data_IF_823565897220
#
_entry.id   IF_823565897220
#
_cell.length_a   1.000
_cell.length_b   1.000
_cell.length_c   1.000
_cell.angle_alpha   90.00
_cell.angle_beta   90.00
_cell.angle_gamma   90.00
#
_symmetry.space_group_name_H-M   'P 1'
#
loop_
_entity.id
_entity.type
_entity.pdbx_description
1 polymer ?
#
# COMPACT_ATOMS: atom_id res chain seq x y z
N UNK A 1 -10.18 25.05 3.99
CA UNK A 1 -9.48 24.40 2.81
C UNK A 1 -10.35 23.05 2.65
N UNK A 2 -11.07 22.71 1.67
CA UNK A 2 -11.63 21.40 1.50
C UNK A 2 -10.32 20.51 1.01
N UNK A 3 -10.41 19.56 1.88
CA UNK A 3 -9.46 18.17 1.41
C UNK A 3 -10.63 17.58 0.61
N UNK A 4 -9.96 17.32 -1.08
CA UNK A 4 -10.06 16.54 -1.75
C UNK A 4 -10.43 15.06 -1.68
N UNK A 5 -11.88 14.76 -1.20
CA UNK A 5 -11.41 13.43 -0.38
C UNK A 5 -10.85 11.91 -1.58
N UNK A 6 -11.15 11.89 -2.52
CA UNK A 6 -10.40 11.73 -3.70
C UNK A 6 -8.70 11.46 -3.73
N UNK A 7 -8.32 12.82 -3.55
CA UNK A 7 -6.91 12.71 -3.33
C UNK A 7 -6.31 12.41 -2.42
N UNK A 8 -7.14 12.61 -1.11
CA UNK A 8 -6.71 12.49 -0.01
C UNK A 8 -6.88 10.70 0.41
N UNK A 9 -7.80 9.70 -0.19
CA UNK A 9 -7.33 8.69 -0.20
C UNK A 9 -6.53 7.95 -1.21
N UNK A 10 -6.42 8.13 -2.42
CA UNK A 10 -5.12 8.28 -3.27
C UNK A 10 -3.96 8.07 -2.64
N UNK A 11 -3.57 9.60 -1.99
CA UNK A 11 -2.22 9.69 -0.84
C UNK A 11 -2.29 8.80 0.11
N UNK A 12 -2.95 8.35 0.67
CA UNK A 12 -2.99 7.58 1.74
C UNK A 12 -2.88 5.74 1.44
N UNK A 13 -3.49 5.25 0.19
CA UNK A 13 -3.26 4.59 -0.64
C UNK A 13 -1.71 4.17 -1.18
N UNK A 14 -0.90 5.17 -1.62
CA UNK A 14 0.40 5.22 -2.24
C UNK A 14 0.99 5.44 -1.04
N UNK A 15 1.22 6.09 0.15
CA UNK A 15 1.85 5.84 1.18
C UNK A 15 1.26 4.71 2.26
N UNK A 16 1.01 4.12 2.07
CA UNK A 16 0.26 2.79 2.38
C UNK A 16 1.85 1.49 2.12
N UNK A 17 1.18 1.72 0.30
CA UNK A 17 1.96 0.89 -0.48
C UNK A 17 3.81 0.83 -0.46
N UNK A 18 4.21 2.16 -0.05
CA UNK A 18 5.44 3.25 -0.18
C UNK A 18 5.98 2.48 1.38
N UNK A 19 5.17 2.63 2.20
CA UNK A 19 5.67 2.20 3.43
C UNK A 19 5.88 0.82 3.72
N UNK A 20 4.54 0.11 3.15
CA UNK A 20 4.49 -1.31 3.05
C UNK A 20 6.10 -1.97 2.49
N UNK A 21 6.89 -1.72 0.97
CA UNK A 21 7.51 -1.69 0.56
C UNK A 21 9.07 -1.45 1.57
N UNK A 22 9.09 -0.55 1.75
CA UNK A 22 9.93 0.06 2.52
C UNK A 22 10.10 -0.67 3.95
N UNK A 23 9.43 -1.18 4.69
CA UNK A 23 9.04 -2.29 5.92
C UNK A 23 9.56 -3.38 5.47
N UNK A 24 9.05 -3.92 4.39
CA UNK A 24 9.57 -5.51 3.20
C UNK A 24 11.22 -4.94 3.34
N UNK A 25 11.68 -4.21 2.77
CA UNK A 25 13.01 -3.81 2.55
C UNK A 25 13.65 -3.73 3.62
N UNK A 26 13.70 -3.09 4.85
CA UNK A 26 14.09 -3.16 6.42
C UNK A 26 14.14 -4.26 7.09
N UNK A 27 13.32 -5.18 6.86
CA UNK A 27 12.90 -6.99 7.38
C UNK A 27 14.14 -7.21 6.72
N UNK A 28 13.69 -7.51 5.20
CA UNK A 28 15.01 -8.42 4.44
C UNK A 28 16.15 -7.38 4.67
N UNK A 29 16.90 -6.78 4.81
CA UNK A 29 17.89 -6.38 5.85
C UNK A 29 18.19 -6.75 6.80
N UNK A 30 17.53 -6.56 7.69
CA UNK A 30 17.29 -7.22 9.10
C UNK A 30 17.51 -8.97 9.12
N UNK A 31 16.61 -9.06 8.77
CA UNK A 31 16.34 -10.89 9.25
C UNK A 31 17.29 -11.51 7.99
N UNK A 32 17.81 -10.88 6.99
CA UNK A 32 18.36 -11.63 5.77
C UNK A 32 17.32 -12.08 4.50
N UNK A 33 17.44 -12.17 3.23
CA UNK A 33 16.79 -12.69 2.22
C UNK A 33 16.88 -14.31 2.09
N UNK A 34 15.32 -14.53 2.67
CA UNK A 34 14.80 -15.85 3.15
C UNK A 34 13.73 -15.65 1.42
N UNK A 35 13.72 -17.40 1.26
CA UNK A 35 12.58 -17.29 0.36
C UNK A 35 11.48 -17.87 1.08
N UNK A 36 11.80 -18.11 2.46
CA UNK A 36 10.71 -18.86 3.49
C UNK A 36 10.99 -17.93 4.73
N UNK A 37 10.19 -17.50 5.60
CA UNK A 37 10.78 -16.99 6.98
C UNK A 37 10.77 -18.11 7.96
N UNK A 38 12.26 -17.94 8.36
CA UNK A 38 13.13 -18.38 9.58
C UNK A 38 12.63 -18.35 11.27
N UNK A 39 12.04 -17.34 11.06
CA UNK A 39 11.65 -17.11 12.49
C UNK A 39 9.77 -16.67 12.53
N UNK A 40 9.24 -16.74 13.51
CA UNK A 40 7.87 -16.25 13.85
C UNK A 40 7.89 -15.00 13.74
N UNK A 41 8.74 -14.19 14.10
CA UNK A 41 8.78 -12.58 14.19
C UNK A 41 9.12 -12.31 12.31
N UNK A 42 9.88 -12.50 11.64
CA UNK A 42 10.12 -12.20 10.04
C UNK A 42 8.19 -12.71 9.33
N UNK A 43 8.03 -13.96 10.03
CA UNK A 43 6.61 -13.95 9.26
C UNK A 43 5.72 -13.14 9.40
N UNK A 44 5.37 -12.92 11.00
CA UNK A 44 4.67 -11.74 10.94
C UNK A 44 4.59 -10.29 9.99
N UNK A 45 6.07 -9.88 10.54
CA UNK A 45 6.40 -9.15 9.61
C UNK A 45 6.31 -9.19 7.63
N UNK A 46 6.52 -10.09 7.99
CA UNK A 46 6.17 -10.62 6.11
C UNK A 46 4.70 -10.25 6.29
N UNK A 47 3.97 -10.92 7.06
CA UNK A 47 2.23 -10.35 6.85
C UNK A 47 1.83 -8.63 7.28
N UNK A 48 2.22 -8.11 7.49
CA UNK A 48 2.35 -6.73 7.60
C UNK A 48 2.73 -6.01 6.99
N UNK A 49 3.90 -6.28 5.83
CA UNK A 49 4.12 -5.80 4.89
C UNK A 49 3.14 -5.91 3.68
N UNK A 50 2.58 -7.36 3.64
CA UNK A 50 1.98 -7.09 2.57
C UNK A 50 0.21 -6.69 2.77
N UNK A 51 -0.25 -6.70 4.22
CA UNK A 51 -1.27 -5.86 4.02
C UNK A 51 -0.82 -4.77 4.03
N UNK A 52 -0.19 -4.07 3.95
CA UNK A 52 0.14 -2.80 3.95
C UNK A 52 -0.20 -2.60 1.99
N UNK A 53 0.98 -3.07 1.76
CA UNK A 53 0.36 -3.29 -0.09
C UNK A 53 -0.55 -3.52 -0.63
N UNK A 54 -0.98 -4.50 -0.15
CA UNK A 54 -2.45 -4.78 -1.07
C UNK A 54 -3.56 -4.38 -0.65
N UNK A 55 -3.48 -3.91 1.10
CA UNK A 55 -4.63 -2.71 1.22
C UNK A 55 -4.70 -1.08 0.50
N UNK A 56 -3.54 -0.74 0.38
CA UNK A 56 -3.34 0.68 -0.36
C UNK A 56 -2.96 0.17 -1.72
N UNK A 57 -2.91 -0.73 -2.48
CA UNK A 57 -2.83 -1.15 -3.81
C UNK A 57 -4.57 -0.90 -4.02
N UNK A 58 -5.28 -2.08 -3.48
CA UNK A 58 -7.17 -1.38 -3.54
C UNK A 58 -7.60 -0.05 -3.30
N UNK A 59 -6.88 0.65 -2.28
CA UNK A 59 -6.87 1.67 -2.00
C UNK A 59 -7.14 2.57 -3.36
N UNK A 60 -5.98 2.75 -3.99
CA UNK A 60 -5.81 3.26 -5.29
C UNK A 60 -6.17 2.87 -6.37
N UNK A 61 -6.19 1.03 -6.74
CA UNK A 61 -7.23 1.15 -7.75
C UNK A 61 -8.13 1.39 -7.70
N UNK A 62 -9.50 1.25 -6.53
CA UNK A 62 -10.79 1.85 -6.36
C UNK A 62 -10.44 3.30 -6.70
N UNK A 63 -9.82 4.62 -5.80
CA UNK A 63 -9.80 5.73 -6.89
C UNK A 63 -9.02 5.80 -8.13
N UNK A 64 -8.94 5.13 -8.96
CA UNK A 64 -8.11 4.92 -10.42
C UNK A 64 -9.63 4.85 -11.10
N UNK A 65 -10.03 3.36 -10.85
CA UNK A 65 -11.86 3.16 -11.47
C UNK A 65 -12.86 3.87 -11.41
N UNK A 66 -13.05 3.84 -9.91
CA UNK A 66 -14.58 4.59 -10.11
C UNK A 66 -14.12 6.73 -9.69
N UNK A 67 -13.09 6.98 -9.44
CA UNK A 67 -13.12 8.49 -9.07
C UNK A 67 -12.56 9.18 -10.33
N UNK A 68 -11.25 8.35 -10.93
CA UNK A 68 -10.83 9.15 -12.61
C UNK A 68 -11.72 9.15 -13.48
N UNK A 69 -12.58 8.09 -13.83
CA UNK A 69 -13.84 8.12 -14.91
C UNK A 69 -15.04 9.28 -14.47
N UNK A 70 -14.88 9.50 -13.86
CA UNK A 70 -16.28 10.47 -13.53
C UNK A 70 -16.02 11.87 -14.05
N UNK A 71 -14.90 12.66 -13.92
CA UNK A 71 -14.30 13.60 -15.00
C UNK A 71 -14.56 13.89 -16.27
N UNK A 72 -14.72 12.37 -16.51
CA UNK A 72 -14.93 12.17 -18.60
C UNK A 72 -16.00 12.76 -18.69
N UNK A 73 -17.54 12.52 -17.57
CA UNK A 73 -19.00 12.20 -18.39
C UNK A 73 -19.42 13.45 -17.75
N UNK A 74 -18.75 15.01 -17.67
CA UNK A 74 -19.32 15.88 -16.83
C UNK A 74 -18.74 17.04 -18.13
N UNK A 75 -18.48 16.68 -19.41
CA UNK A 75 -18.38 17.34 -20.35
C UNK A 75 -18.91 17.36 -21.72
#
# INVERSE_FOLDING_TARGET
MEIDSGKFRYIVGMCSIIGGILFNLTETWYFGWHLKPQLPAEMICDYIAQVAIVSGSLIVGYVIMFQGGNKDKEA
#
